data_IF_038079869142
#
_entry.id   IF_038079869142
#
_cell.length_a   1.000
_cell.length_b   1.000
_cell.length_c   1.000
_cell.angle_alpha   90.00
_cell.angle_beta   90.00
_cell.angle_gamma   90.00
#
_symmetry.space_group_name_H-M   'P 1'
#
loop_
_entity.id
_entity.type
_entity.pdbx_description
1 polymer ?
#
# COMPACT_ATOMS: atom_id res chain seq x y z
N UNK A 1 -10.66 -3.12 4.91
CA UNK A 1 -9.94 -3.62 3.96
C UNK A 1 -10.65 -3.84 3.15
N UNK A 2 -9.94 -3.74 1.83
CA UNK A 2 -11.03 -3.99 0.64
C UNK A 2 -10.87 -2.47 -0.61
N UNK A 3 -10.36 -1.30 -0.15
CA UNK A 3 -10.13 -0.51 -0.46
C UNK A 3 -9.45 -0.53 -1.94
N UNK A 4 -9.84 -0.08 -2.72
CA UNK A 4 -8.90 0.06 -4.56
C UNK A 4 -8.53 1.54 -3.97
N UNK A 5 -7.06 1.36 -4.43
CA UNK A 5 -6.03 2.72 -4.26
C UNK A 5 -5.10 2.74 -5.43
N UNK A 6 -4.71 3.96 -5.97
CA UNK A 6 -3.28 4.02 -6.84
C UNK A 6 -2.38 4.28 -6.08
N UNK A 7 -1.16 3.32 -5.79
CA UNK A 7 0.27 3.89 -5.62
C UNK A 7 1.10 4.14 -6.30
N UNK A 8 2.31 5.11 -5.93
CA UNK A 8 3.43 5.27 -6.65
C UNK A 8 4.65 4.70 -6.08
N UNK A 9 5.56 4.27 -6.70
CA UNK A 9 6.57 3.55 -6.05
C UNK A 9 7.90 4.69 -7.32
N UNK A 10 9.03 4.69 -6.91
CA UNK A 10 10.01 5.63 -7.35
C UNK A 10 10.65 4.49 -8.48
N UNK A 11 10.57 5.53 -9.76
CA UNK A 11 10.62 4.80 -10.98
C UNK A 11 9.64 3.76 -11.74
N UNK A 12 8.27 3.90 -10.77
CA UNK A 12 7.04 3.23 -11.18
C UNK A 12 5.97 4.07 -11.59
N UNK A 13 5.08 3.58 -12.73
CA UNK A 13 3.80 4.49 -12.85
C UNK A 13 2.66 4.10 -11.17
N UNK A 14 2.27 5.17 -11.41
CA UNK A 14 1.22 4.78 -10.53
C UNK A 14 -0.07 3.60 -10.88
N UNK A 15 0.21 2.69 -9.83
CA UNK A 15 -0.05 1.56 -9.96
C UNK A 15 -1.57 1.22 -9.24
N UNK A 16 -2.79 0.38 -9.29
CA UNK A 16 -3.20 -0.16 -8.75
C UNK A 16 -3.41 -1.02 -8.12
N UNK A 17 -3.71 -0.53 -6.48
CA UNK A 17 -3.26 -1.64 -5.30
C UNK A 17 -4.51 -2.24 -4.50
N UNK A 18 -4.58 -2.87 -3.57
CA UNK A 18 -5.50 -2.90 -2.57
C UNK A 18 -5.17 -2.89 -1.47
N UNK A 19 -6.08 -2.06 -0.17
CA UNK A 19 -5.55 -2.01 1.00
C UNK A 19 -5.97 -3.03 1.86
N UNK A 20 -5.16 -4.12 2.18
CA UNK A 20 -5.16 -5.08 2.99
C UNK A 20 -4.62 -5.02 4.33
N UNK A 21 -4.59 -5.71 5.33
CA UNK A 21 -4.54 -6.30 6.82
C UNK A 21 -2.72 -6.75 6.15
N UNK A 22 -1.87 -6.97 6.84
CA UNK A 22 -0.50 -7.17 6.86
C UNK A 22 -0.80 -8.68 7.82
N UNK A 23 -0.46 -9.84 6.96
CA UNK A 23 -0.53 -10.99 7.00
C UNK A 23 0.03 -11.14 8.75
N UNK A 24 1.11 -10.85 9.23
CA UNK A 24 1.22 -10.98 10.72
C UNK A 24 0.87 -10.44 11.81
N UNK A 25 0.22 -8.99 11.69
CA UNK A 25 0.00 -8.15 12.70
C UNK A 25 -1.70 -7.72 12.73
N UNK A 26 -1.93 -7.98 11.50
CA UNK A 26 -3.37 -7.45 11.01
C UNK A 26 -3.52 -6.15 10.76
N UNK A 27 -2.80 -5.10 10.57
CA UNK A 27 -2.20 -3.65 10.94
C UNK A 27 -2.71 -3.49 9.41
N UNK A 28 -3.07 -2.49 8.88
CA UNK A 28 -3.53 -2.10 7.46
C UNK A 28 -2.96 0.07 7.48
N UNK A 29 -2.19 0.00 8.64
CA UNK A 29 -2.12 1.32 8.69
C UNK A 29 -0.99 1.31 9.67
N UNK A 30 0.36 2.19 9.77
CA UNK A 30 1.77 2.06 10.38
C UNK A 30 2.00 3.54 10.48
N UNK A 31 3.04 4.04 11.65
CA UNK A 31 3.31 5.49 11.49
C UNK A 31 2.43 6.83 11.87
N UNK A 32 2.80 7.69 11.81
CA UNK A 32 1.46 9.09 12.32
C UNK A 32 2.34 10.07 11.71
N UNK A 33 1.22 11.43 10.85
CA UNK A 33 1.82 12.12 10.18
C UNK A 33 2.52 11.89 8.76
N UNK A 34 3.74 12.20 8.85
CA UNK A 34 4.30 12.27 7.53
C UNK A 34 4.80 10.58 6.92
N UNK A 35 5.00 10.33 8.15
CA UNK A 35 5.76 8.97 8.10
C UNK A 35 4.76 7.66 8.36
N UNK A 36 2.98 8.36 7.87
CA UNK A 36 2.15 7.10 8.26
C UNK A 36 2.15 6.06 6.90
N UNK A 37 1.90 5.17 6.58
CA UNK A 37 2.03 4.11 5.67
C UNK A 37 0.92 3.34 5.80
N UNK A 38 0.15 3.05 4.65
CA UNK A 38 -1.37 1.88 4.33
C UNK A 38 -0.30 0.26 4.08
N UNK A 39 -0.40 -0.67 3.89
CA UNK A 39 -0.40 -1.72 3.63
C UNK A 39 -1.14 -2.16 3.01
N UNK A 40 -0.24 -2.13 1.17
CA UNK A 40 -1.22 -2.51 0.22
C UNK A 40 -0.82 -3.93 -0.70
N UNK A 41 -1.74 -4.65 -1.31
CA UNK A 41 -1.60 -5.22 -2.15
C UNK A 41 -1.12 -5.48 -3.90
N UNK A 42 -0.09 -5.66 -4.74
CA UNK A 42 -0.48 -5.11 -6.06
C UNK A 42 -1.05 -6.14 -6.64
N UNK A 43 -1.15 -5.70 -7.81
CA UNK A 43 -1.98 -6.50 -8.71
C UNK A 43 -0.85 -6.70 -10.10
N UNK A 44 0.45 -7.22 -9.46
CA UNK A 44 1.18 -7.47 -10.20
C UNK A 44 1.71 -9.43 -10.33
N UNK A 45 1.97 -9.51 -11.26
CA UNK A 45 2.65 -10.83 -11.52
C UNK A 45 3.86 -11.19 -10.88
N UNK A 46 4.60 -12.22 -10.20
CA UNK A 46 3.82 -12.36 -8.73
C UNK A 46 3.33 -11.47 -8.18
N UNK A 47 2.19 -11.43 -7.54
CA UNK A 47 1.85 -10.78 -6.46
C UNK A 47 2.46 -10.32 -5.10
N UNK A 48 3.03 -8.96 -5.21
CA UNK A 48 3.64 -8.48 -4.17
C UNK A 48 2.91 -7.44 -3.23
N UNK A 49 3.55 -7.10 -1.89
CA UNK A 49 2.61 -6.62 -0.78
C UNK A 49 3.33 -5.53 -0.28
N UNK A 50 3.07 -4.42 0.02
CA UNK A 50 4.42 -3.46 1.00
C UNK A 50 3.96 -2.95 1.43
N UNK A 51 4.27 -1.90 2.44
CA UNK A 51 4.10 -0.28 2.69
C UNK A 51 4.29 0.55 1.93
N UNK A 52 3.39 1.38 1.65
CA UNK A 52 3.72 2.55 0.66
C UNK A 52 3.16 3.72 1.84
N UNK A 53 4.00 4.85 1.75
CA UNK A 53 3.75 6.30 2.09
C UNK A 53 3.07 6.49 1.52
N UNK A 54 1.63 7.21 2.64
CA UNK A 54 0.54 7.58 2.25
C UNK A 54 0.39 9.18 1.36
N UNK A 55 1.51 9.62 0.93
CA UNK A 55 1.83 10.92 0.54
C UNK A 55 2.03 9.95 -0.94
N UNK A 56 1.61 8.69 -1.31
CA UNK A 56 1.87 8.79 -2.69
C UNK A 56 0.84 7.37 -2.71
N UNK A 57 -0.18 7.79 -2.45
CA UNK A 57 -1.84 6.96 -2.32
C UNK A 57 -2.22 7.89 -2.72
N UNK A 58 -3.53 7.49 -3.78
CA UNK A 58 -4.86 8.35 -4.42
C UNK A 58 -5.91 6.85 -3.97
#
# INVERSE_FOLDING_TARGET
>A
AGTLVWAKMEGYPWWPCMVVPQPLTGQQMRGRGRDQRLHVHFFDEPPTRGWVNTKYIR
#
